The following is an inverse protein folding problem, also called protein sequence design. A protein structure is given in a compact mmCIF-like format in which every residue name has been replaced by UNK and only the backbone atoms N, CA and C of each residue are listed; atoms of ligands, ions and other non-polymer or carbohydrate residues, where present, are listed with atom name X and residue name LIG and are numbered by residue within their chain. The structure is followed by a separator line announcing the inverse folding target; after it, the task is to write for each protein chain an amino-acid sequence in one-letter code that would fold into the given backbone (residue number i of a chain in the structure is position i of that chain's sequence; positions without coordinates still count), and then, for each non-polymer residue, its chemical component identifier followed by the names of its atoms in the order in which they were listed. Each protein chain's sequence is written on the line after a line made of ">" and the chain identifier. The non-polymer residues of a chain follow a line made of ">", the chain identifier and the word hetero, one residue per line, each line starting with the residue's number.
data_IF_404648392986
#
_entry.id   IF_404648392986
#
_cell.length_a   1.000
_cell.length_b   1.000
_cell.length_c   1.000
_cell.angle_alpha   90.00
_cell.angle_beta   90.00
_cell.angle_gamma   90.00
#
_symmetry.space_group_name_H-M   'P 1'
#
loop_
_entity.id
_entity.type
_entity.pdbx_description
1 polymer ?
#
# COMPACT_ATOMS: atom_id res chain seq x y z
N UNK A 1 -8.83 0.81 18.52
CA UNK A 1 -7.85 2.07 18.12
C UNK A 1 -7.72 1.80 16.32
N UNK A 2 -7.46 3.23 15.56
CA UNK A 2 -7.08 3.31 14.00
C UNK A 2 -5.89 2.79 13.81
N UNK A 3 -5.34 1.98 13.42
CA UNK A 3 -4.24 1.23 13.06
C UNK A 3 -3.81 2.26 11.41
N UNK A 4 -2.57 3.05 11.88
CA UNK A 4 -2.43 3.45 10.66
C UNK A 4 -1.26 2.69 9.97
N UNK A 5 -1.22 3.19 8.67
CA UNK A 5 -0.06 2.06 7.84
C UNK A 5 1.16 2.68 8.14
N UNK A 6 1.20 4.20 9.14
CA UNK A 6 2.65 4.23 8.41
C UNK A 6 3.10 3.99 10.12
N UNK A 7 2.31 3.33 11.19
CA UNK A 7 2.61 2.93 12.45
C UNK A 7 2.87 1.34 12.48
N UNK A 8 2.01 0.50 11.62
CA UNK A 8 2.32 -0.40 11.14
C UNK A 8 3.56 -1.04 10.16
N UNK A 9 4.15 -0.52 9.75
CA UNK A 9 5.76 -0.14 8.25
C UNK A 9 6.88 0.62 8.35
N UNK A 10 7.40 0.30 9.95
CA UNK A 10 8.59 1.30 10.22
C UNK A 10 9.41 1.78 8.87
N UNK A 11 9.57 2.48 8.61
CA UNK A 11 11.01 2.89 7.84
C UNK A 11 12.03 1.67 7.92
N UNK A 12 12.40 1.73 7.48
CA UNK A 12 13.50 0.26 6.95
C UNK A 12 14.68 1.06 6.43
N UNK A 13 15.89 1.04 7.38
CA UNK A 13 17.18 1.81 6.71
C UNK A 13 18.38 0.82 5.77
N UNK A 14 17.54 -0.29 5.52
CA UNK A 14 18.47 -1.23 4.78
C UNK A 14 17.26 -1.88 3.73
N UNK A 15 17.13 -2.42 3.00
CA UNK A 15 16.45 -3.57 2.36
C UNK A 15 16.95 -4.76 2.40
N UNK A 16 16.76 -5.02 3.79
CA UNK A 16 17.51 -6.24 4.22
C UNK A 16 17.00 -7.52 2.48
N UNK A 17 18.15 -7.99 2.42
CA UNK A 17 17.95 -9.22 1.67
C UNK A 17 17.55 -10.47 1.58
N UNK A 18 15.95 -10.40 2.12
CA UNK A 18 15.19 -11.06 2.52
C UNK A 18 14.29 -11.83 1.13
N UNK A 19 14.25 -11.04 0.06
CA UNK A 19 13.56 -11.82 -0.84
C UNK A 19 14.35 -13.16 -1.85
N UNK A 20 15.15 -13.57 -0.76
CA UNK A 20 16.21 -14.53 -1.34
C UNK A 20 16.10 -16.02 -0.68
N UNK A 21 14.79 -16.64 -0.41
CA UNK A 21 14.24 -17.69 0.28
C UNK A 21 13.18 -18.17 -0.55
N UNK A 22 13.38 -19.02 -1.23
CA UNK A 22 12.16 -19.73 -2.11
C UNK A 22 12.72 -21.03 -1.35
N UNK A 23 12.10 -21.20 -0.12
CA UNK A 23 11.86 -22.91 0.63
C UNK A 23 13.67 -22.88 2.04
N UNK A 24 13.31 -22.29 2.47
CA UNK A 24 13.86 -22.88 3.68
C UNK A 24 13.59 -22.44 5.37
N UNK A 25 12.68 -23.36 5.49
CA UNK A 25 12.23 -22.40 7.18
C UNK A 25 11.49 -21.41 7.77
N UNK A 26 10.21 -21.47 7.67
CA UNK A 26 9.64 -19.98 8.06
C UNK A 26 9.88 -19.87 9.68
N UNK A 27 11.00 -19.27 9.95
CA UNK A 27 11.35 -18.86 11.32
C UNK A 27 10.65 -17.46 11.12
N UNK A 28 9.43 -17.33 11.73
CA UNK A 28 8.77 -16.16 12.90
C UNK A 28 9.58 -14.63 12.41
N UNK A 29 8.82 -14.35 11.09
CA UNK A 29 8.24 -13.13 11.13
C UNK A 29 7.67 -12.18 11.95
N UNK A 30 7.13 -12.67 13.30
CA UNK A 30 6.24 -12.52 14.17
C UNK A 30 6.51 -12.00 15.22
N UNK A 31 8.01 -11.53 16.00
CA UNK A 31 8.25 -10.90 16.86
C UNK A 31 8.10 -9.48 17.30
N UNK A 32 7.58 -8.64 16.37
CA UNK A 32 7.65 -7.52 17.24
C UNK A 32 6.66 -6.74 16.46
N UNK A 33 5.81 -7.00 15.76
CA UNK A 33 4.16 -6.48 15.10
C UNK A 33 3.19 -6.29 16.64
N UNK A 34 3.10 -5.48 17.28
CA UNK A 34 2.24 -5.06 18.43
C UNK A 34 0.62 -4.98 17.35
N UNK A 35 -0.34 -6.04 17.77
CA UNK A 35 -1.54 -6.20 17.04
C UNK A 35 -2.41 -5.86 17.96
N UNK A 36 -3.49 -4.87 18.18
CA UNK A 36 -4.02 -4.47 19.11
C UNK A 36 -5.34 -5.74 19.16
N UNK A 37 -5.70 -5.41 20.44
CA UNK A 37 -6.67 -6.44 20.91
C UNK A 37 -8.15 -6.84 19.74
N UNK A 38 -8.65 -5.70 19.57
CA UNK A 38 -9.50 -5.80 18.69
C UNK A 38 -9.20 -5.80 17.35
N UNK A 39 -8.36 -6.16 16.59
CA UNK A 39 -7.68 -5.89 14.90
C UNK A 39 -8.56 -6.99 14.41
N UNK A 40 -9.54 -6.68 13.31
CA UNK A 40 -10.13 -7.58 12.63
C UNK A 40 -9.41 -8.83 12.23
N UNK A 41 -9.97 -9.82 12.78
CA UNK A 41 -8.92 -11.45 12.69
C UNK A 41 -8.99 -11.62 11.09
N UNK A 42 -9.24 -10.97 10.42
CA UNK A 42 -9.21 -11.08 8.81
C UNK A 42 -7.88 -10.18 8.43
N UNK A 43 -7.85 -9.26 8.72
CA UNK A 43 -6.27 -8.39 9.13
C UNK A 43 -5.48 -8.73 9.33
N UNK A 44 -5.46 -10.02 11.14
CA UNK A 44 -4.64 -10.37 11.60
C UNK A 44 -3.55 -11.11 10.86
N UNK A 45 -4.06 -12.08 9.50
CA UNK A 45 -3.72 -13.10 9.08
C UNK A 45 -3.47 -12.66 7.91
N UNK A 46 -2.88 -11.00 7.63
CA UNK A 46 -2.53 -10.39 6.26
C UNK A 46 -1.60 -9.62 7.14
N UNK A 47 -1.33 -9.13 8.23
CA UNK A 47 -0.14 -8.84 8.90
C UNK A 47 0.98 -9.53 8.88
N UNK A 48 0.51 -10.66 9.37
CA UNK A 48 1.37 -11.57 9.13
C UNK A 48 2.19 -12.72 8.39
N UNK A 49 1.34 -11.81 7.25
CA UNK A 49 2.14 -12.86 5.54
C UNK A 49 1.81 -14.03 5.79
N UNK A 50 1.11 -14.69 6.32
CA UNK A 50 1.04 -16.27 6.64
C UNK A 50 -0.20 -17.21 5.99
N UNK A 51 -1.33 -16.55 5.43
CA UNK A 51 -2.31 -16.46 5.18
C UNK A 51 -3.23 -16.55 3.38
N UNK A 52 -2.26 -16.11 2.70
CA UNK A 52 -3.00 -15.34 1.37
C UNK A 52 -2.39 -16.25 0.08
N UNK A 53 -0.79 -17.02 0.72
CA UNK A 53 -0.68 -17.53 -0.11
C UNK A 53 -0.77 -19.35 0.10
N UNK A 54 -1.93 -19.47 0.71
CA UNK A 54 -2.29 -20.71 1.50
C UNK A 54 -4.12 -20.84 1.04
N UNK A 55 -4.45 -19.94 1.10
CA UNK A 55 -5.92 -19.94 0.52
C UNK A 55 -5.95 -19.65 -0.90
N UNK A 56 -4.94 -18.95 -1.57
CA UNK A 56 -4.61 -19.56 -3.20
C UNK A 56 -4.17 -20.85 -3.58
N UNK A 57 -3.53 -21.51 -2.83
CA UNK A 57 -3.10 -23.01 -3.18
C UNK A 57 -4.47 -24.19 -2.66
N UNK A 58 -5.51 -23.68 -1.68
CA UNK A 58 -6.02 -24.76 -1.33
C UNK A 58 -7.17 -24.51 -2.22
N UNK A 59 -7.68 -23.45 -2.65
CA UNK A 59 -8.88 -23.19 -3.59
C UNK A 59 -8.79 -23.31 -4.99
N UNK A 60 -7.78 -23.80 -5.56
CA UNK A 60 -7.43 -24.62 -6.71
C UNK A 60 -7.60 -25.75 -7.09
N UNK A 61 -7.52 -26.55 -5.97
CA UNK A 61 -7.95 -27.92 -5.87
C UNK A 61 -9.46 -28.84 -5.29
N UNK A 62 -9.46 -27.88 -4.70
CA UNK A 62 -11.46 -27.88 -4.56
C UNK A 62 -12.91 -27.34 -5.16
N UNK A 63 -13.11 -27.76 -6.49
CA UNK A 63 -14.40 -27.41 -6.57
C UNK A 63 -15.34 -28.49 -6.10
N UNK A 64 -16.04 -28.19 -5.33
CA UNK A 64 -17.24 -28.65 -5.72
C UNK A 64 -18.30 -28.07 -4.10
N UNK A 65 -19.54 -28.18 -4.78
CA UNK A 65 -20.52 -27.81 -3.74
C UNK A 65 -21.23 -26.26 -2.94
N UNK A 66 -21.71 -25.93 -4.40
CA UNK A 66 -23.08 -25.10 -4.22
C UNK A 66 -23.19 -23.95 -3.50
N UNK A 67 -22.82 -23.40 -2.66
CA UNK A 67 -23.42 -22.12 -1.96
C UNK A 67 -21.56 -20.73 -2.15
N UNK A 68 -21.45 -20.70 -3.51
CA UNK A 68 -20.14 -19.63 -4.15
C UNK A 68 -21.16 -18.65 -4.69
N UNK A 69 -21.68 -18.64 -5.10
CA UNK A 69 -22.61 -17.62 -6.70
C UNK A 69 -22.35 -16.31 -5.92
N UNK A 70 -21.85 -15.71 -4.95
CA UNK A 70 -21.74 -14.38 -4.58
C UNK A 70 -20.31 -13.76 -4.11
N UNK A 71 -19.22 -14.25 -4.90
CA UNK A 71 -17.68 -13.92 -5.13
C UNK A 71 -17.13 -14.39 -6.02
N UNK A 72 -17.37 -13.10 -7.18
CA UNK A 72 -16.27 -13.31 -8.21
C UNK A 72 -15.37 -12.35 -7.74
N UNK A 73 -14.31 -12.61 -6.86
CA UNK A 73 -13.34 -11.99 -6.78
C UNK A 73 -12.60 -11.17 -7.96
N UNK A 74 -13.03 -10.30 -7.96
CA UNK A 74 -11.86 -9.13 -8.95
C UNK A 74 -10.53 -9.32 -8.42
N UNK A 75 -9.67 -10.44 -8.20
CA UNK A 75 -8.59 -10.49 -7.14
C UNK A 75 -7.40 -9.77 -6.97
N UNK A 76 -7.28 -8.74 -7.86
CA UNK A 76 -6.06 -7.75 -7.44
C UNK A 76 -6.74 -6.46 -6.63
N UNK A 77 -8.40 -6.18 -6.93
CA UNK A 77 -8.91 -5.24 -6.03
C UNK A 77 -9.09 -6.07 -4.90
N UNK A 78 -9.30 -6.91 -4.26
CA UNK A 78 -9.43 -7.38 -3.04
C UNK A 78 -8.16 -7.21 -1.90
N UNK A 79 -7.33 -7.32 -2.68
CA UNK A 79 -5.68 -7.55 -2.25
C UNK A 79 -5.71 -5.97 -1.76
N UNK A 80 -5.22 -5.10 -2.53
CA UNK A 80 -5.38 -3.61 -2.16
C UNK A 80 -6.62 -3.13 -1.09
N UNK A 81 -7.49 -3.46 -1.14
CA UNK A 81 -8.60 -3.17 -0.23
C UNK A 81 -8.41 -3.40 0.87
N UNK A 82 -7.51 -4.89 1.35
CA UNK A 82 -7.65 -5.32 1.96
C UNK A 82 -6.51 -4.97 3.13
N UNK A 83 -5.11 -4.43 2.16
CA UNK A 83 -4.29 -4.02 2.50
C UNK A 83 -3.70 -2.54 3.13
N UNK A 84 -4.68 -1.69 2.38
CA UNK A 84 -5.05 -0.92 2.70
C UNK A 84 -6.10 -0.40 3.97
N UNK A 85 -6.81 -1.29 4.04
CA UNK A 85 -8.10 -1.49 4.98
C UNK A 85 -9.39 -0.47 4.36
N UNK A 86 -9.63 -0.38 3.36
CA UNK A 86 -10.55 0.70 2.67
C UNK A 86 -10.91 -0.04 1.56
N UNK A 87 -12.32 0.03 1.06
CA UNK A 87 -13.24 -0.47 0.25
C UNK A 87 -13.72 0.28 -0.81
N UNK A 88 -13.02 0.44 -2.17
CA UNK A 88 -13.93 1.29 -2.85
C UNK A 88 -15.06 0.99 -3.21
N UNK A 89 -15.73 2.23 -3.21
CA UNK A 89 -17.15 2.29 -4.08
C UNK A 89 -17.27 2.25 -5.42
N UNK A 90 -15.86 2.50 -6.50
CA UNK A 90 -15.96 3.06 -7.59
C UNK A 90 -14.68 2.73 -7.61
N UNK A 91 -14.62 1.68 -8.08
CA UNK A 91 -13.58 0.68 -8.89
C UNK A 91 -12.04 1.23 -9.45
N UNK A 92 -13.02 2.02 -10.29
CA UNK A 92 -12.45 2.73 -11.65
C UNK A 92 -11.36 3.98 -11.11
N UNK A 93 -11.49 4.32 -9.84
CA UNK A 93 -10.60 5.17 -9.53
C UNK A 93 -9.21 4.49 -9.09
N UNK A 94 -9.70 3.29 -8.02
CA UNK A 94 -8.55 2.74 -8.30
C UNK A 94 -7.55 1.99 -9.34
N UNK A 95 -8.30 1.73 -10.67
CA UNK A 95 -8.32 1.33 -11.77
C UNK A 95 -6.82 2.85 -12.14
N UNK A 96 -7.48 3.50 -12.03
CA UNK A 96 -6.63 4.61 -12.79
C UNK A 96 -5.69 5.33 -11.85
N UNK A 97 -5.20 4.82 -10.37
CA UNK A 97 -4.47 5.20 -9.62
C UNK A 97 -3.85 3.74 -10.16
N UNK A 98 -4.13 2.99 -10.43
CA UNK A 98 -2.72 1.63 -10.44
C UNK A 98 -2.06 1.88 -12.07
N UNK A 99 -2.57 2.51 -12.47
CA UNK A 99 -2.29 2.78 -14.54
C UNK A 99 -0.93 3.78 -14.58
N UNK A 100 -0.21 3.66 -14.42
CA UNK A 100 1.23 4.52 -15.04
C UNK A 100 0.76 5.18 -16.09
N UNK A 101 1.61 6.39 -16.16
CA UNK A 101 1.68 7.38 -17.51
C UNK A 101 2.32 6.22 -18.45
N UNK A 102 3.19 5.23 -18.55
CA UNK A 102 3.73 4.59 -19.89
C UNK A 102 3.00 3.15 -20.11
N UNK A 103 1.74 3.47 -19.47
CA UNK A 103 0.39 2.32 -19.79
C UNK A 103 -0.18 3.46 -21.13
N UNK A 104 -0.86 4.00 -20.13
CA UNK A 104 -1.49 5.10 -20.89
C UNK A 104 -1.31 6.42 -20.93
N UNK A 105 -1.15 7.42 -21.97
CA UNK A 105 -1.18 8.79 -22.21
C UNK A 105 -2.53 9.58 -21.52
N UNK A 106 -3.64 8.76 -21.92
CA UNK A 106 -5.19 9.70 -21.80
C UNK A 106 -5.55 9.44 -20.38
N UNK A 107 -5.38 8.27 -19.49
CA UNK A 107 -5.98 8.07 -18.57
C UNK A 107 -5.00 6.96 -17.67
N UNK A 108 -4.43 7.51 -16.87
CA UNK A 108 -3.66 7.72 -15.99
C UNK A 108 -3.54 8.02 -14.34
N UNK A 109 -2.42 7.76 -13.86
CA UNK A 109 -2.63 7.83 -11.73
C UNK A 109 -1.72 9.47 -11.86
N UNK A 110 -1.50 10.45 -12.96
CA UNK A 110 -0.67 11.50 -12.70
C UNK A 110 -2.06 12.67 -11.70
N UNK A 111 -3.03 12.56 -12.69
CA UNK A 111 -3.89 13.38 -11.60
C UNK A 111 -4.31 13.14 -10.23
N UNK A 112 -4.14 11.69 -10.25
CA UNK A 112 -4.41 11.31 -8.57
C UNK A 112 -2.97 11.51 -7.70
N UNK A 113 -1.67 11.12 -8.24
CA UNK A 113 -1.08 11.20 -7.67
C UNK A 113 -0.57 13.06 -7.13
N UNK A 114 -0.78 13.94 -8.15
CA UNK A 114 -0.92 15.28 -7.63
C UNK A 114 -1.71 15.72 -6.69
N UNK A 115 -3.23 14.85 -6.77
CA UNK A 115 -4.30 15.07 -5.67
C UNK A 115 -3.73 14.73 -4.29
N UNK A 116 -3.06 13.19 -4.30
CA UNK A 116 -2.74 12.56 -3.17
C UNK A 116 -1.99 12.88 -2.86
N UNK A 117 -0.52 13.70 -3.19
CA UNK A 117 0.18 14.21 -2.61
C UNK A 117 -0.27 15.37 -1.72
N UNK A 118 -0.85 16.77 -2.17
CA UNK A 118 -1.27 17.12 -1.36
C UNK A 118 -2.43 16.91 -0.22
N UNK A 119 -3.28 15.96 -0.55
CA UNK A 119 -4.14 15.30 0.41
C UNK A 119 -3.13 14.30 1.65
N UNK A 120 -2.18 14.13 1.28
CA UNK A 120 -1.35 13.08 1.98
C UNK A 120 -0.70 13.98 3.27
N UNK A 121 -0.04 15.22 2.32
CA UNK A 121 0.37 16.26 3.13
C UNK A 121 -0.31 16.84 3.82
N UNK A 122 -1.16 17.22 3.79
CA UNK A 122 -2.35 18.00 4.43
C UNK A 122 -2.79 16.84 5.78
N UNK A 123 -3.19 15.43 5.31
CA UNK A 123 -3.28 14.95 6.26
C UNK A 123 -2.14 14.37 7.59
N UNK A 124 -0.93 14.63 6.87
CA UNK A 124 0.07 13.78 8.39
C UNK A 124 0.33 15.42 8.75
N UNK A 125 0.25 16.53 8.37
CA UNK A 125 0.59 17.38 9.05
C UNK A 125 -0.25 18.22 9.86
N UNK A 126 -2.00 17.94 9.44
CA UNK A 126 -3.12 17.53 10.65
C UNK A 126 -3.13 16.89 11.62
N UNK A 127 -2.52 15.90 11.53
CA UNK A 127 -2.44 14.65 12.26
C UNK A 127 -1.45 15.47 13.77
N UNK A 128 -0.14 15.65 13.00
CA UNK A 128 0.53 16.28 13.81
C UNK A 128 0.34 17.48 15.06
N UNK A 129 -0.31 18.23 14.14
CA UNK A 129 -0.43 19.30 14.46
C UNK A 129 -1.54 19.62 16.06
N UNK A 130 -2.02 18.27 16.04
CA UNK A 130 -2.44 17.80 17.27
C UNK A 130 -1.88 17.44 18.35
N UNK A 131 -0.78 17.60 18.51
CA UNK A 131 0.39 16.71 19.37
C UNK A 131 1.36 17.84 19.86
N UNK A 132 1.75 18.59 21.24
CA UNK A 132 2.64 18.84 21.47
C UNK A 132 3.66 19.00 21.01
N UNK A 133 4.24 19.36 19.78
CA UNK A 133 5.80 19.93 18.80
C UNK A 133 5.69 20.89 19.78
N UNK A 134 6.99 21.20 20.08
CA UNK A 134 7.13 22.66 20.63
C UNK A 134 7.78 24.04 19.28
N UNK A 135 8.54 23.52 18.24
CA UNK A 135 8.63 24.44 17.30
C UNK A 135 8.23 23.57 15.58
N UNK A 136 8.04 25.01 14.57
CA UNK A 136 8.16 24.27 13.52
C UNK A 136 9.57 23.04 13.13
N UNK A 137 10.38 23.65 13.40
CA UNK A 137 11.84 22.32 13.03
C UNK A 137 11.04 21.23 13.35
N UNK A 138 10.73 20.61 14.58
CA UNK A 138 10.02 19.14 15.06
C UNK A 138 9.27 18.89 13.74
N UNK A 139 8.09 19.52 14.00
CA UNK A 139 6.90 19.55 12.54
C UNK A 139 7.49 19.43 11.30
N UNK A 140 8.25 20.03 10.77
CA UNK A 140 8.92 19.86 9.52
C UNK A 140 9.80 18.31 9.56
N UNK A 141 10.50 17.78 10.93
CA UNK A 141 11.13 17.03 10.45
C UNK A 141 10.11 15.16 10.43
N UNK A 142 9.10 15.85 11.46
CA UNK A 142 7.97 14.75 11.29
C UNK A 142 7.47 14.51 10.15
N UNK A 143 7.15 15.65 9.31
CA UNK A 143 6.22 15.59 7.88
C UNK A 143 7.58 14.88 7.49
N UNK A 144 8.57 15.04 6.78
CA UNK A 144 9.39 14.16 6.35
C UNK A 144 9.72 13.16 6.64
N UNK A 145 9.43 12.56 7.74
CA UNK A 145 9.87 10.87 7.81
C UNK A 145 8.48 10.49 7.06
N UNK A 146 7.23 11.07 7.14
CA UNK A 146 6.23 10.45 6.47
C UNK A 146 6.16 10.45 5.45
N UNK A 147 6.43 11.87 4.17
CA UNK A 147 5.90 12.55 3.52
C UNK A 147 6.94 12.07 2.03
N UNK A 148 8.21 11.40 2.56
CA UNK A 148 9.34 11.43 1.45
C UNK A 148 9.13 10.35 0.21
N UNK A 149 9.77 10.72 -0.81
CA UNK A 149 9.59 9.69 -2.09
C UNK A 149 10.23 8.51 -1.64
N UNK A 150 11.40 8.48 -0.42
CA UNK A 150 12.08 6.66 -0.15
C UNK A 150 11.07 6.56 0.90
N UNK A 151 10.26 7.01 1.36
CA UNK A 151 9.35 7.13 2.68
C UNK A 151 8.00 5.78 1.87
N UNK A 152 7.21 6.70 0.41
CA UNK A 152 6.11 6.13 0.08
C UNK A 152 6.39 4.67 -1.00
N UNK A 153 7.74 4.97 -1.65
CA UNK A 153 8.10 3.74 -2.17
C UNK A 153 8.81 2.58 -0.98
N UNK A 154 9.25 3.04 0.15
CA UNK A 154 9.38 1.87 1.14
C UNK A 154 7.82 1.24 1.38
N UNK A 155 6.93 2.12 1.41
CA UNK A 155 5.50 1.49 1.93
C UNK A 155 5.01 0.35 0.44
N UNK A 156 4.78 1.17 -0.97
CA UNK A 156 4.67 0.62 -1.95
C UNK A 156 5.22 -0.79 -1.89
N UNK A 157 6.59 -1.01 -1.74
CA UNK A 157 7.37 -2.31 -1.48
C UNK A 157 6.56 -3.48 -0.42
N UNK A 158 6.35 -2.77 0.80
CA UNK A 158 6.23 -3.23 2.07
C UNK A 158 4.97 -3.82 1.78
N UNK A 159 3.68 -3.25 1.02
CA UNK A 159 2.62 -3.53 1.04
C UNK A 159 2.21 -4.41 -0.45
N UNK A 160 3.38 -4.42 -1.30
CA UNK A 160 3.61 -5.04 -2.52
C UNK A 160 2.21 -4.15 -3.54
N UNK A 161 1.56 -3.44 -3.17
CA UNK A 161 0.98 -2.29 -4.35
C UNK A 161 1.52 -2.77 -5.80
N UNK A 162 3.04 -2.42 -5.93
CA UNK A 162 3.70 -2.46 -7.51
C UNK A 162 3.51 -3.36 -7.98
N UNK A 163 2.97 -4.69 -7.29
CA UNK A 163 2.41 -6.42 -8.30
C UNK A 163 1.01 -5.96 -8.87
N UNK A 164 0.04 -4.98 -9.20
CA UNK A 164 -1.06 -4.28 -9.03
C UNK A 164 -0.62 -2.89 -10.20
N UNK A 165 0.21 -2.57 -10.68
CA UNK A 165 0.42 -1.71 -11.06
C UNK A 165 0.91 -1.76 -12.59
N UNK A 166 0.25 -1.11 -13.53
CA UNK A 166 -0.09 -1.13 -15.30
C UNK A 166 1.09 -0.14 -15.68
N UNK A 167 2.00 -0.35 -16.14
CA UNK A 167 3.13 0.21 -16.63
C UNK A 167 3.33 -0.21 -18.10
N UNK A 168 4.22 -0.07 -18.69
CA UNK A 168 5.44 -0.24 -20.08
C UNK A 168 6.08 -1.66 -19.29
N UNK A 169 5.88 -2.76 -20.15
CA UNK A 169 7.12 -3.91 -20.07
C UNK A 169 8.56 -3.61 -19.44
N UNK A 170 9.23 -2.67 -20.03
CA UNK A 170 10.77 -2.00 -19.51
C UNK A 170 10.40 -1.78 -18.03
N UNK A 171 9.53 -0.92 -17.70
CA UNK A 171 9.29 -0.54 -16.17
C UNK A 171 8.54 -2.07 -15.32
N UNK A 172 7.82 -2.57 -15.87
CA UNK A 172 7.79 -3.90 -15.57
C UNK A 172 8.96 -5.18 -15.11
N UNK A 173 9.80 -4.98 -15.91
CA UNK A 173 11.05 -5.71 -15.84
C UNK A 173 12.15 -5.12 -15.02
N UNK A 174 12.24 -3.56 -14.86
CA UNK A 174 12.78 -3.04 -13.47
C UNK A 174 12.09 -3.39 -12.52
N UNK A 175 11.15 -3.02 -12.40
CA UNK A 175 9.94 -4.08 -10.44
C UNK A 175 10.75 -4.94 -10.17
N UNK A 176 10.35 -5.98 -11.55
CA UNK A 176 10.76 -7.45 -11.20
C UNK A 176 11.94 -7.71 -10.64
N UNK A 177 13.37 -6.90 -11.00
CA UNK A 177 14.73 -6.75 -11.01
C UNK A 177 14.71 -5.97 -10.05
N UNK A 178 14.09 -5.33 -9.18
CA UNK A 178 14.61 -4.02 -8.32
C UNK A 178 15.58 -4.21 -6.88
N UNK A 179 15.83 -5.63 -7.15
CA UNK A 179 17.23 -5.80 -6.29
C UNK A 179 18.51 -5.75 -6.81
N UNK A 180 18.41 -6.11 -8.20
CA UNK A 180 19.18 -6.23 -8.88
C UNK A 180 19.78 -4.84 -9.88
N UNK A 181 18.18 -4.09 -9.78
CA UNK A 181 18.85 -2.52 -10.96
C UNK A 181 18.82 -1.74 -9.93
N UNK A 182 19.28 -0.37 -10.27
CA UNK A 182 19.20 0.71 -9.75
C UNK A 182 17.85 1.46 -9.30
N UNK A 183 17.94 0.98 -7.72
CA UNK A 183 16.27 1.41 -6.81
C UNK A 183 15.69 2.91 -7.69
N UNK A 184 17.34 3.80 -7.44
CA UNK A 184 16.35 5.23 -7.22
C UNK A 184 15.53 5.29 -8.41
N UNK A 185 15.47 5.29 -9.86
CA UNK A 185 14.82 5.23 -11.06
C UNK A 185 13.16 4.36 -10.90
N UNK A 186 13.20 3.59 -9.77
CA UNK A 186 12.02 2.97 -9.17
C UNK A 186 11.12 3.96 -8.05
N UNK A 187 12.20 4.40 -7.17
CA UNK A 187 11.60 5.37 -6.00
C UNK A 187 10.57 5.87 -6.14
N UNK A 188 10.77 6.81 -7.50
CA UNK A 188 9.93 8.08 -7.94
C UNK A 188 8.59 7.50 -8.37
N UNK A 189 8.28 6.41 -9.29
CA UNK A 189 6.75 5.82 -10.22
C UNK A 189 6.45 4.78 -8.79
N UNK A 190 7.11 4.52 -7.89
CA UNK A 190 6.58 3.65 -6.58
C UNK A 190 6.07 4.56 -5.76
N UNK A 191 6.76 5.52 -5.42
CA UNK A 191 6.17 6.69 -4.60
C UNK A 191 4.66 7.21 -5.35
N UNK A 192 4.29 7.39 -6.57
CA UNK A 192 3.70 8.50 -7.25
C UNK A 192 2.50 7.57 -7.03
N UNK A 193 2.81 6.08 -7.30
CA UNK A 193 1.65 4.78 -7.26
C UNK A 193 0.81 5.30 -5.52
N UNK A 194 1.75 5.42 -4.21
CA UNK A 194 1.08 4.94 -3.31
C UNK A 194 0.06 6.59 -3.52
N UNK A 195 0.55 7.60 -3.75
CA UNK A 195 -0.02 8.86 -3.92
C UNK A 195 -1.02 8.85 -4.43
N UNK A 196 -1.35 8.40 -5.82
CA UNK A 196 -2.42 8.11 -6.41
C UNK A 196 -3.22 7.31 -5.57
N UNK A 197 -3.02 6.18 -5.16
CA UNK A 197 -3.98 5.67 -4.17
C UNK A 197 -4.58 6.51 -3.17
N UNK A 198 -3.93 7.46 -2.65
CA UNK A 198 -4.44 8.11 -1.67
C UNK A 198 -5.62 9.29 -1.98
N UNK A 199 -4.71 9.72 -3.23
CA UNK A 199 -5.91 10.63 -3.84
C UNK A 199 -6.98 9.62 -4.69
N UNK A 200 -6.89 8.39 -5.08
CA UNK A 200 -8.01 7.87 -5.12
C UNK A 200 -9.05 7.81 -4.30
N UNK A 201 -9.01 7.29 -2.63
CA UNK A 201 -9.41 6.89 -1.84
C UNK A 201 -10.12 8.43 -1.03
N UNK A 202 -9.89 9.04 -1.33
CA UNK A 202 -10.42 10.75 -0.94
C UNK A 202 -10.67 10.98 -1.78
N UNK A 203 -11.26 10.57 -3.32
CA UNK A 203 -12.13 10.94 -4.02
C UNK A 203 -13.73 10.29 -3.97
N UNK A 204 -13.04 8.65 -3.58
CA UNK A 204 -13.72 7.86 -3.57
C UNK A 204 -14.99 7.74 -2.02
N UNK A 205 -13.90 8.29 -1.46
CA UNK A 205 -14.75 8.67 0.14
C UNK A 205 -15.81 10.33 -0.06
N UNK A 206 -16.12 10.30 -0.93
CA UNK A 206 -16.80 12.00 -1.06
C UNK A 206 -15.55 13.32 -0.40
N UNK A 207 -14.19 13.27 -0.66
CA UNK A 207 -13.16 13.88 -0.09
C UNK A 207 -12.95 14.53 1.24
N UNK A 208 -13.20 13.09 1.51
CA UNK A 208 -13.15 13.00 3.43
C UNK A 208 -12.03 12.90 3.46
N UNK A 209 -11.15 14.29 4.01
CA UNK A 209 -9.93 13.50 4.88
C UNK A 209 -9.60 13.00 6.32
N UNK A 210 -10.69 12.27 6.72
CA UNK A 210 -11.24 12.08 8.09
C UNK A 210 -10.76 10.49 7.84
N UNK A 211 -11.53 10.06 6.88
CA UNK A 211 -10.96 8.78 5.78
C UNK A 211 -9.62 8.44 5.55
N UNK A 212 -9.13 9.52 5.22
CA UNK A 212 -7.62 9.49 4.72
C UNK A 212 -7.03 8.89 5.78
N UNK A 213 -7.22 10.28 6.97
CA UNK A 213 -6.41 9.50 8.39
C UNK A 213 -6.32 8.44 9.18
N UNK A 214 -7.42 7.79 8.76
CA UNK A 214 -7.44 6.33 9.24
C UNK A 214 -6.86 5.39 8.31
N UNK A 215 -6.58 5.81 7.65
CA UNK A 215 -5.57 4.54 6.60
C UNK A 215 -4.11 5.29 6.97
N UNK A 216 -3.51 6.20 6.90
CA UNK A 216 -2.69 6.85 6.48
C UNK A 216 -2.02 6.57 8.15
#
# INVERSE_FOLDING_TARGET
>A
EIIKIFDCYPMKNHIDSDISNHNSNLTTFTDNIHIPKDFPIYLKNLATGVNLLNYTKENSLNSSTNDLNSINLNRCNDYIEISLGYRFNNIKLLDEALTHSSCSNSKNNQRLEFLGDAVLDFAVVSTINLHDYSNEGQLHSYKQSKTTNERLYQLTCQLKLYEYMKCSNEMMNDIKHMNDYNKDELVKPLADLFEAIIGAIYLDSKQSIETVKQII
#
